data_IF_813557002079
#
_entry.id   IF_813557002079
#
_cell.length_a   1.000
_cell.length_b   1.000
_cell.length_c   1.000
_cell.angle_alpha   90.00
_cell.angle_beta   90.00
_cell.angle_gamma   90.00
#
_symmetry.space_group_name_H-M   'P 1'
#
loop_
_entity.id
_entity.type
_entity.pdbx_description
1 polymer ?
#
# COMPACT_ATOMS: atom_id res chain seq x y z
N UNK A 1 3.69 0.65 17.43
CA UNK A 1 3.48 0.55 15.84
C UNK A 1 4.80 0.69 14.98
N UNK A 2 4.71 0.18 14.37
CA UNK A 2 5.77 0.41 13.50
C UNK A 2 5.90 1.55 12.66
N UNK A 3 7.30 2.25 12.41
CA UNK A 3 7.07 4.00 11.44
C UNK A 3 6.69 3.48 9.59
N UNK A 4 7.41 2.09 9.48
CA UNK A 4 6.38 2.04 7.77
C UNK A 4 6.18 0.85 7.55
N UNK A 5 5.23 0.83 6.76
CA UNK A 5 4.73 -0.94 6.60
C UNK A 5 5.37 -0.87 5.53
N UNK A 6 5.48 -2.90 5.87
CA UNK A 6 5.67 -3.90 4.58
C UNK A 6 4.61 -4.22 3.36
N UNK A 7 4.65 -4.46 2.34
CA UNK A 7 3.89 -5.38 1.34
C UNK A 7 2.73 -6.29 2.04
N UNK A 8 3.63 -7.01 3.13
CA UNK A 8 2.92 -8.19 4.14
C UNK A 8 1.70 -7.12 4.70
N UNK A 9 2.26 -6.04 5.47
CA UNK A 9 1.71 -5.20 6.49
C UNK A 9 0.49 -4.70 5.46
N UNK A 10 0.23 -4.06 4.27
CA UNK A 10 -0.59 -3.52 2.80
C UNK A 10 -1.75 -4.81 2.79
N UNK A 11 -1.01 -5.77 2.17
CA UNK A 11 -2.01 -6.83 2.07
C UNK A 11 -2.96 -7.03 3.14
N UNK A 12 -2.46 -7.24 4.49
CA UNK A 12 -3.32 -7.35 5.86
C UNK A 12 -4.43 -6.25 6.15
N UNK A 13 -4.10 -4.91 5.57
CA UNK A 13 -4.97 -3.98 5.36
C UNK A 13 -5.99 -4.13 4.48
N UNK A 14 -5.63 -4.44 3.23
CA UNK A 14 -6.16 -4.78 2.19
C UNK A 14 -7.54 -5.85 2.76
N UNK A 15 -7.09 -6.86 2.89
CA UNK A 15 -8.44 -7.69 3.72
C UNK A 15 -8.80 -7.27 4.98
N UNK A 16 -8.85 -6.32 5.98
CA UNK A 16 -9.54 -5.55 6.82
C UNK A 16 -10.25 -4.57 6.16
N UNK A 17 -9.96 -3.68 4.74
CA UNK A 17 -10.54 -2.73 4.12
C UNK A 17 -11.62 -3.46 3.83
N UNK A 18 -11.54 -4.16 3.19
CA UNK A 18 -12.56 -5.32 2.35
C UNK A 18 -13.71 -6.05 2.72
N UNK A 19 -13.53 -5.72 4.03
CA UNK A 19 -14.80 -5.80 4.77
C UNK A 19 -15.69 -4.64 5.23
N UNK A 20 -15.09 -3.62 4.33
CA UNK A 20 -15.90 -2.34 4.48
C UNK A 20 -16.81 -1.85 3.06
N UNK A 21 -15.91 -2.94 1.74
CA UNK A 21 -16.63 -2.61 0.53
C UNK A 21 -17.95 -2.79 0.60
N UNK A 22 -18.58 -2.15 0.09
CA UNK A 22 -20.08 -2.24 -0.32
C UNK A 22 -20.70 -0.55 0.69
N UNK A 23 -19.76 -0.52 1.36
CA UNK A 23 -20.30 0.72 2.14
C UNK A 23 -19.80 2.05 1.74
N UNK A 24 -20.08 3.61 2.06
CA UNK A 24 -19.74 4.17 1.51
C UNK A 24 -19.23 5.13 2.46
N UNK A 25 -18.23 6.15 1.66
CA UNK A 25 -17.23 7.42 2.09
C UNK A 25 -18.61 8.41 2.81
N UNK A 26 -18.45 8.82 3.91
CA UNK A 26 -18.85 9.84 4.49
C UNK A 26 -18.19 11.85 4.46
N UNK A 27 -17.17 11.20 5.38
CA UNK A 27 -16.73 12.67 5.37
C UNK A 27 -15.10 12.22 4.85
N UNK A 28 -14.20 13.46 4.67
CA UNK A 28 -12.72 13.10 4.58
C UNK A 28 -12.54 14.51 6.10
N UNK A 29 -11.07 13.74 6.65
CA UNK A 29 -10.40 15.18 7.43
C UNK A 29 -8.89 14.90 7.39
N UNK A 30 -8.32 16.35 7.35
CA UNK A 30 -6.82 16.41 7.67
C UNK A 30 -6.49 17.17 8.90
N UNK A 31 -6.19 16.28 10.15
CA UNK A 31 -5.81 17.05 11.01
C UNK A 31 -4.85 17.39 11.16
N UNK A 32 -3.87 16.84 9.80
CA UNK A 32 -2.33 17.01 9.86
C UNK A 32 -2.19 17.13 8.68
N UNK A 33 -0.91 18.40 8.24
CA UNK A 33 -0.68 17.96 6.74
C UNK A 33 0.19 17.12 5.95
N UNK A 34 0.52 16.04 6.90
CA UNK A 34 0.69 14.59 6.26
C UNK A 34 -0.66 13.54 6.92
N UNK A 35 -1.66 13.23 7.01
CA UNK A 35 -2.63 13.23 8.25
C UNK A 35 -3.83 12.98 7.50
N UNK A 36 -4.68 12.02 6.48
CA UNK A 36 -5.80 12.18 6.36
C UNK A 36 -6.73 11.04 6.98
N UNK A 37 -7.70 11.51 7.48
CA UNK A 37 -8.91 10.53 7.87
C UNK A 37 -10.19 10.48 7.12
N UNK A 38 -10.29 9.20 6.52
CA UNK A 38 -11.46 8.41 5.48
C UNK A 38 -12.57 8.57 6.88
N UNK A 39 -13.59 8.57 6.94
CA UNK A 39 -15.25 7.88 7.85
C UNK A 39 -15.67 7.13 6.63
N UNK A 40 -15.77 5.72 6.45
CA UNK A 40 -16.30 4.65 5.85
C UNK A 40 -17.38 4.29 6.65
N UNK A 41 -18.81 4.36 6.18
CA UNK A 41 -19.88 3.57 6.71
C UNK A 41 -20.29 2.08 6.25
N UNK A 42 -19.74 0.94 6.37
CA UNK A 42 -20.29 -0.14 5.92
C UNK A 42 -21.74 -0.41 6.03
N UNK A 43 -22.41 -0.92 4.73
CA UNK A 43 -23.49 -1.76 4.94
C UNK A 43 -23.87 -2.26 6.31
N UNK A 44 -23.06 -2.96 6.97
CA UNK A 44 -23.23 -3.69 8.33
C UNK A 44 -22.37 -3.29 8.89
N UNK A 45 -22.41 -2.95 10.66
CA UNK A 45 -21.58 -2.86 11.86
C UNK A 45 -21.22 -1.36 11.29
N UNK A 46 -20.23 -0.67 12.67
CA UNK A 46 -19.91 0.20 12.87
C UNK A 46 -18.99 0.93 11.80
N UNK A 47 -19.37 2.19 11.87
CA UNK A 47 -18.59 3.49 10.88
C UNK A 47 -16.98 3.35 11.54
N UNK A 48 -15.80 2.85 10.46
CA UNK A 48 -14.64 3.13 10.92
C UNK A 48 -13.88 4.27 10.47
N UNK A 49 -12.82 5.22 10.90
CA UNK A 49 -12.00 5.81 10.48
C UNK A 49 -11.15 4.89 9.74
N UNK A 50 -10.68 5.64 8.74
CA UNK A 50 -9.56 4.73 7.94
C UNK A 50 -8.34 6.66 8.00
N UNK A 51 -7.34 5.52 8.70
CA UNK A 51 -6.11 6.60 8.88
C UNK A 51 -5.55 6.86 7.93
N UNK A 52 -4.54 7.70 7.05
CA UNK A 52 -3.26 7.37 5.96
C UNK A 52 -2.43 8.85 6.83
N UNK A 53 -1.64 7.70 7.37
CA UNK A 53 -0.42 8.66 6.99
C UNK A 53 0.24 8.80 5.82
N UNK A 54 0.59 9.89 5.39
CA UNK A 54 1.20 9.96 4.22
C UNK A 54 2.76 9.38 3.99
N UNK A 55 2.99 8.30 3.10
CA UNK A 55 4.37 7.90 2.99
C UNK A 55 4.71 7.08 3.89
N UNK A 56 3.98 6.54 4.90
CA UNK A 56 4.18 5.50 5.92
C UNK A 56 3.72 4.53 6.63
N UNK A 57 2.36 5.02 6.55
CA UNK A 57 1.35 3.64 6.97
C UNK A 57 -0.12 4.42 6.61
N UNK A 58 -1.05 3.00 6.99
CA UNK A 58 -2.58 3.07 7.29
C UNK A 58 -3.41 2.60 8.53
N UNK A 59 -4.21 2.57 8.57
CA UNK A 59 -4.93 1.99 9.74
C UNK A 59 -6.57 1.95 10.37
N UNK A 60 -7.40 0.97 10.83
CA UNK A 60 -8.37 1.40 10.94
C UNK A 60 -8.67 2.21 12.35
N UNK A 61 -9.22 2.83 12.89
CA UNK A 61 -9.33 3.96 13.97
C UNK A 61 -11.18 3.97 14.75
N UNK A 62 -11.03 3.47 15.46
CA UNK A 62 -12.67 3.58 16.56
C UNK A 62 -12.41 5.00 17.63
N UNK A 63 -11.30 5.20 17.29
CA UNK A 63 -10.72 6.28 18.80
C UNK A 63 -11.29 7.91 18.28
N UNK A 64 -12.55 8.48 19.28
CA UNK A 64 -12.48 9.57 19.50
C UNK A 64 -11.13 10.89 18.79
N UNK A 65 -11.16 11.29 18.08
CA UNK A 65 -10.44 12.41 18.04
C UNK A 65 -10.76 13.86 17.69
N UNK A 66 -10.18 14.94 17.93
CA UNK A 66 -11.17 16.35 17.71
C UNK A 66 -10.67 16.54 15.84
N UNK A 67 -11.57 16.45 15.24
CA UNK A 67 -11.21 16.90 13.80
C UNK A 67 -11.20 18.19 13.48
N UNK A 68 -10.51 18.60 12.88
CA UNK A 68 -10.40 20.09 12.64
C UNK A 68 -11.80 20.65 11.93
N UNK A 69 -12.24 21.76 12.36
CA UNK A 69 -13.77 21.87 12.03
C UNK A 69 -13.74 22.81 10.44
N UNK A 70 -12.80 23.72 10.10
CA UNK A 70 -12.32 24.07 8.75
C UNK A 70 -11.74 22.56 7.85
N UNK A 71 -12.30 22.08 6.62
CA UNK A 71 -11.49 21.06 6.10
C UNK A 71 -10.34 21.73 5.08
N UNK A 72 -9.42 21.25 4.91
CA UNK A 72 -8.54 21.82 3.82
C UNK A 72 -8.78 21.55 2.75
N UNK A 73 -8.24 22.78 1.83
CA UNK A 73 -8.84 22.02 -0.18
C UNK A 73 -8.73 20.95 0.08
N UNK A 74 -7.80 20.14 -0.18
CA UNK A 74 -7.82 18.57 -0.63
C UNK A 74 -8.59 17.58 0.05
N UNK A 75 -9.14 17.80 1.56
CA UNK A 75 -10.59 16.89 2.40
C UNK A 75 -11.55 17.75 1.22
N UNK A 76 -11.82 19.23 1.29
CA UNK A 76 -12.92 19.69 0.30
C UNK A 76 -12.98 18.40 -0.67
N UNK A 77 -11.85 18.44 -1.86
CA UNK A 77 -11.58 18.04 -3.02
C UNK A 77 -12.63 16.97 -2.59
N UNK A 78 -11.87 15.69 -2.04
CA UNK A 78 -12.50 14.79 -1.92
C UNK A 78 -13.54 14.29 -1.37
N UNK A 79 -14.30 15.01 -0.21
CA UNK A 79 -15.69 15.45 -0.38
C UNK A 79 -16.33 15.79 -1.70
N UNK A 80 -15.67 16.57 -2.17
CA UNK A 80 -17.22 16.84 -3.59
C UNK A 80 -16.48 16.27 -4.58
N UNK A 81 -15.89 14.74 -4.79
CA UNK A 81 -15.15 13.38 -5.84
C UNK A 81 -15.69 12.37 -4.73
N UNK A 82 -15.92 11.99 -3.68
CA UNK A 82 -16.40 11.05 -3.39
C UNK A 82 -17.10 10.77 -2.28
N UNK A 83 -17.59 11.97 -1.74
CA UNK A 83 -19.04 12.10 -0.37
C UNK A 83 -19.92 11.59 -1.03
N UNK A 84 -20.56 10.60 0.01
CA UNK A 84 -21.46 9.35 -0.68
C UNK A 84 -21.31 8.56 -1.07
N UNK A 85 -19.85 8.49 -1.95
CA UNK A 85 -19.38 7.36 -3.17
C UNK A 85 -19.72 5.90 -2.22
N UNK A 86 -20.05 5.34 -3.44
CA UNK A 86 -20.02 3.83 -2.47
C UNK A 86 -18.54 3.24 -2.69
N UNK A 87 -18.08 2.44 -1.98
CA UNK A 87 -16.63 1.98 -1.88
C UNK A 87 -16.90 0.33 -2.41
N UNK A 88 -15.89 0.56 -3.60
CA UNK A 88 -16.55 -0.49 -4.71
C UNK A 88 -15.44 -1.77 -3.77
N UNK A 89 -14.08 -1.15 -4.15
CA UNK A 89 -12.86 -2.35 -3.91
C UNK A 89 -11.83 -1.89 -3.84
N UNK A 90 -10.97 -3.00 -2.80
CA UNK A 90 -9.76 -2.38 -2.37
C UNK A 90 -8.59 -2.79 -2.71
N UNK A 91 -7.95 -3.09 -3.50
CA UNK A 91 -6.70 -3.56 -3.88
C UNK A 91 -4.92 -3.32 -3.41
N UNK A 92 -3.86 -4.37 -3.26
CA UNK A 92 -2.74 -3.83 -3.27
C UNK A 92 -2.47 -4.08 -4.74
N UNK A 93 -1.52 -2.92 -5.11
CA UNK A 93 -0.64 -3.04 -6.58
C UNK A 93 0.58 -3.79 -6.44
N UNK A 94 0.29 -4.92 -7.20
CA UNK A 94 1.82 -5.88 -6.61
C UNK A 94 1.87 -6.39 -5.54
N UNK A 95 3.03 -6.78 -5.18
CA UNK A 95 3.55 -7.08 -3.97
C UNK A 95 4.24 -5.17 -3.39
N UNK A 96 3.81 -4.73 -4.25
CA UNK A 96 4.12 -3.44 -3.30
C UNK A 96 3.47 -2.18 -2.29
N UNK A 97 4.02 -1.46 -1.76
CA UNK A 97 3.70 -0.77 -0.77
C UNK A 97 2.55 0.32 -1.08
N UNK A 98 1.49 0.02 -1.92
CA UNK A 98 0.36 0.75 -2.62
C UNK A 98 -0.87 0.03 -2.54
N UNK A 99 -1.59 1.10 -1.83
CA UNK A 99 -3.33 0.74 -1.79
C UNK A 99 -4.14 1.61 -2.82
N UNK A 100 -4.94 0.69 -3.37
CA UNK A 100 -5.66 1.58 -4.39
C UNK A 100 -7.55 1.28 -4.19
N UNK A 101 -7.72 2.23 -3.70
CA UNK A 101 -9.16 2.17 -3.19
C UNK A 101 -10.45 2.47 -4.37
N UNK A 102 -10.96 2.13 -4.75
CA UNK A 102 -11.56 2.26 -5.90
C UNK A 102 -13.86 2.55 -5.25
N UNK A 103 -13.80 3.62 -5.66
CA UNK A 103 -15.11 4.04 -5.19
C UNK A 103 -16.22 4.16 -6.61
N UNK A 104 -17.66 4.10 -6.28
CA UNK A 104 -18.32 5.02 -7.43
C UNK A 104 -18.79 5.60 -6.87
N UNK A 105 -18.68 6.41 -7.52
CA UNK A 105 -19.17 8.53 -7.36
C UNK A 105 -20.04 8.84 -8.34
N UNK A 106 -20.84 9.39 -7.90
CA UNK A 106 -21.94 10.69 -8.45
C UNK A 106 -21.43 11.08 -10.45
N UNK A 107 -20.02 11.50 -10.12
CA UNK A 107 -19.27 11.50 -11.74
C UNK A 107 -18.23 10.28 -11.99
N UNK A 108 -18.70 9.19 -12.08
CA UNK A 108 -18.22 7.88 -12.30
C UNK A 108 -17.61 7.57 -11.64
N UNK A 109 -16.47 6.56 -11.30
CA UNK A 109 -15.84 5.89 -10.94
C UNK A 109 -14.24 6.50 -10.55
N UNK A 110 -13.80 6.63 -9.26
CA UNK A 110 -12.57 7.23 -8.60
C UNK A 110 -11.62 6.51 -8.05
N UNK A 111 -10.02 6.74 -8.17
CA UNK A 111 -9.49 6.01 -7.82
C UNK A 111 -9.06 6.22 -6.51
N UNK A 112 -8.64 6.23 -5.22
CA UNK A 112 -7.76 6.93 -4.48
C UNK A 112 -6.57 5.86 -4.22
N UNK A 113 -5.30 5.88 -4.63
CA UNK A 113 -3.96 5.49 -4.74
C UNK A 113 -3.20 6.37 -3.73
N UNK A 114 -3.14 5.40 -2.57
CA UNK A 114 -2.13 5.22 -1.28
C UNK A 114 -0.62 4.70 -1.21
N UNK A 115 0.10 5.65 -1.09
CA UNK A 115 1.92 4.86 -1.33
C UNK A 115 2.09 5.15 -0.37
N UNK A 116 2.83 4.07 0.54
CA UNK A 116 3.02 4.26 2.39
C UNK A 116 4.59 3.52 1.81
N UNK A 117 5.19 4.30 1.33
CA UNK A 117 7.31 4.21 1.60
C UNK A 117 7.46 5.49 1.41
N UNK A 118 9.02 6.25 2.00
CA UNK A 118 9.44 6.95 1.66
C UNK A 118 9.30 8.15 0.47
N UNK A 119 8.56 9.22 0.52
CA UNK A 119 8.04 10.24 -0.08
C UNK A 119 7.08 9.73 -1.30
N UNK A 120 6.32 8.76 -0.50
CA UNK A 120 4.82 8.69 -0.76
C UNK A 120 3.71 9.51 -0.86
N UNK A 121 2.55 9.31 -1.46
CA UNK A 121 1.83 10.17 -1.80
C UNK A 121 0.12 9.85 -1.76
N UNK A 122 -0.49 10.54 -1.48
CA UNK A 122 -2.09 10.04 -1.46
C UNK A 122 -2.55 10.89 -2.64
N UNK A 123 -3.25 10.10 -3.83
CA UNK A 123 -3.15 10.89 -4.91
C UNK A 123 -5.10 9.83 -5.22
N UNK A 124 -5.64 11.44 -5.90
CA UNK A 124 -6.79 11.10 -6.39
C UNK A 124 -6.44 11.14 -7.92
N UNK A 125 -7.62 9.90 -8.99
CA UNK A 125 -7.39 10.16 -10.27
C UNK A 125 -8.84 9.64 -10.49
N UNK A 126 -9.07 10.11 -11.72
CA UNK A 126 -10.50 9.23 -12.32
C UNK A 126 -10.48 7.91 -13.01
N UNK A 127 -11.46 7.64 -13.62
CA UNK A 127 -11.68 6.68 -14.22
C UNK A 127 -10.93 5.86 -15.15
N UNK A 128 -10.03 7.20 -15.54
CA UNK A 128 -8.59 6.46 -16.40
C UNK A 128 -6.95 6.57 -15.97
N UNK A 129 -7.16 6.82 -14.39
CA UNK A 129 -5.93 7.27 -13.67
C UNK A 129 -5.52 8.52 -13.99
N UNK A 130 -6.47 9.31 -15.01
CA UNK A 130 -5.66 10.79 -14.73
C UNK A 130 -5.75 11.37 -13.20
N UNK A 131 -4.68 11.85 -13.04
CA UNK A 131 -4.47 12.47 -11.54
C UNK A 131 -5.84 14.00 -11.66
N UNK A 132 -6.73 14.02 -10.44
CA UNK A 132 -7.39 14.47 -10.34
C UNK A 132 -6.84 15.74 -9.36
N UNK A 133 -6.16 15.31 -8.40
CA UNK A 133 -5.13 16.07 -7.34
C UNK A 133 -4.29 15.13 -6.74
N UNK A 134 -3.18 15.32 -6.28
CA UNK A 134 -2.31 14.57 -5.62
C UNK A 134 -2.28 15.08 -4.57
N UNK A 135 -2.10 14.59 -2.70
CA UNK A 135 -2.29 15.50 -1.77
C UNK A 135 -0.96 16.53 -1.76
N UNK A 136 0.24 16.04 -2.30
CA UNK A 136 1.16 16.90 -2.78
C UNK A 136 1.51 16.94 -4.29
N UNK A 137 2.13 17.84 -4.75
CA UNK A 137 3.13 17.87 -6.25
C UNK A 137 4.24 17.04 -5.94
N UNK A 138 4.66 16.47 -6.73
CA UNK A 138 5.74 15.44 -6.46
C UNK A 138 6.52 15.63 -8.15
N UNK A 139 7.86 15.61 -8.69
CA UNK A 139 8.21 15.21 -9.23
C UNK A 139 9.44 14.13 -8.88
N UNK A 140 9.54 12.64 -9.49
CA UNK A 140 10.67 11.76 -9.41
C UNK A 140 11.18 11.61 -10.60
N UNK A 141 11.97 10.56 -10.23
CA UNK A 141 12.97 10.44 -12.01
C UNK A 141 12.30 9.75 -12.61
N UNK A 142 10.82 9.02 -12.95
CA UNK A 142 10.31 8.12 -14.01
C UNK A 142 8.61 8.61 -13.99
N UNK A 143 8.37 9.71 -13.06
CA UNK A 143 7.21 10.42 -13.33
C UNK A 143 6.78 11.45 -12.56
N UNK A 144 5.87 12.13 -12.84
CA UNK A 144 5.20 13.66 -12.43
C UNK A 144 3.80 13.43 -11.68
N UNK A 145 3.69 13.85 -10.45
CA UNK A 145 2.17 13.59 -9.97
C UNK A 145 1.80 15.32 -9.84
N UNK A 146 1.29 15.77 -10.80
CA UNK A 146 0.46 16.80 -10.90
C UNK A 146 -1.01 16.31 -11.24
N UNK A 147 -1.47 17.71 -11.38
CA UNK A 147 -3.57 17.44 -11.59
C UNK A 147 -3.17 17.16 -13.52
N UNK A 148 -4.40 16.46 -13.87
CA UNK A 148 -3.97 16.48 -15.22
C UNK A 148 -2.86 15.59 -16.03
N UNK A 149 -1.88 14.99 -15.70
CA UNK A 149 -1.14 14.20 -16.00
C UNK A 149 -1.76 12.56 -15.59
N UNK A 150 -1.73 11.54 -16.15
CA UNK A 150 -1.79 10.45 -15.99
C UNK A 150 -0.81 10.01 -15.00
N UNK A 151 -1.44 9.06 -13.94
CA UNK A 151 -0.81 8.41 -12.94
C UNK A 151 -0.22 7.34 -13.51
N UNK A 152 1.56 7.64 -13.35
CA UNK A 152 2.34 5.88 -13.22
C UNK A 152 2.31 5.17 -12.24
N UNK A 153 2.46 3.97 -12.11
CA UNK A 153 2.56 3.26 -11.09
C UNK A 153 4.79 3.61 -10.47
N UNK A 154 5.31 3.37 -9.07
CA UNK A 154 6.54 3.05 -9.72
C UNK A 154 6.90 1.57 -10.15
N UNK A 155 8.02 1.41 -10.80
CA UNK A 155 8.26 0.20 -10.74
C UNK A 155 8.10 -1.12 -9.93
N UNK A 156 7.16 -2.17 -10.71
CA UNK A 156 6.67 -2.84 -10.09
C UNK A 156 8.17 -4.02 -9.06
N UNK A 157 8.05 -4.23 -7.80
CA UNK A 157 8.82 -5.05 -7.25
C UNK A 157 8.67 -6.66 -7.47
N UNK A 158 9.40 -7.40 -7.57
CA UNK A 158 9.08 -8.85 -6.97
C UNK A 158 8.22 -9.34 -6.11
N UNK A 159 6.78 -10.01 -6.76
CA UNK A 159 5.95 -10.22 -5.46
C UNK A 159 6.60 -11.90 -5.07
N UNK A 160 7.28 -11.87 -3.65
CA UNK A 160 7.51 -13.36 -3.05
C UNK A 160 6.68 -14.07 -3.47
N UNK A 161 5.44 -14.10 -3.56
CA UNK A 161 4.31 -15.50 -3.72
C UNK A 161 4.32 -15.70 -4.85
N UNK A 162 5.17 -15.15 -6.35
CA UNK A 162 5.40 -15.94 -7.54
C UNK A 162 6.39 -16.56 -7.58
N UNK A 163 7.53 -16.85 -6.29
CA UNK A 163 8.21 -17.35 -6.23
C UNK A 163 8.68 -18.99 -6.05
N UNK A 164 8.28 -19.63 -7.30
CA UNK A 164 8.22 -21.04 -6.64
C UNK A 164 9.44 -21.18 -6.45
N UNK A 165 10.01 -22.85 -6.75
CA UNK A 165 11.36 -23.37 -6.18
C UNK A 165 12.63 -23.37 -7.70
N UNK A 166 12.14 -23.40 -8.79
CA UNK A 166 13.10 -22.91 -9.66
C UNK A 166 13.24 -21.20 -9.91
N UNK A 167 12.35 -20.52 -9.23
CA UNK A 167 12.41 -19.02 -9.74
C UNK A 167 12.96 -18.39 -8.46
N UNK A 168 12.70 -19.34 -7.37
CA UNK A 168 14.23 -18.75 -6.18
C UNK A 168 15.44 -19.24 -6.52
N UNK A 169 15.61 -20.29 -7.16
CA UNK A 169 17.04 -20.99 -7.24
C UNK A 169 17.84 -20.08 -8.55
N UNK A 170 16.97 -19.66 -8.91
CA UNK A 170 17.36 -18.39 -10.16
C UNK A 170 17.70 -17.30 -9.56
N UNK A 171 16.70 -16.59 -8.79
CA UNK A 171 17.38 -15.21 -8.04
C UNK A 171 18.03 -15.57 -6.97
N UNK A 172 18.10 -16.74 -6.10
CA UNK A 172 19.47 -16.86 -5.56
C UNK A 172 20.92 -16.89 -6.23
N UNK A 173 20.57 -17.95 -7.56
CA UNK A 173 21.93 -17.40 -8.39
C UNK A 173 22.63 -16.71 -8.50
N UNK A 174 21.55 -15.95 -9.38
CA UNK A 174 21.86 -14.13 -9.33
C UNK A 174 22.46 -13.38 -8.63
N UNK A 175 22.15 -13.50 -6.97
CA UNK A 175 22.45 -12.46 -6.26
C UNK A 175 24.22 -13.24 -6.05
N UNK A 176 25.02 -11.80 -6.16
CA UNK A 176 26.12 -11.79 -5.03
C UNK A 176 26.57 -11.53 -3.59
N UNK A 177 25.24 -11.72 -3.04
CA UNK A 177 25.06 -11.27 -1.60
C UNK A 177 24.82 -12.33 -0.50
N UNK A 178 24.37 -12.50 0.60
CA UNK A 178 24.28 -12.92 1.50
C UNK A 178 22.92 -13.33 1.27
N UNK A 179 22.01 -14.50 2.14
CA UNK A 179 20.90 -15.39 2.06
C UNK A 179 19.79 -13.81 1.98
N UNK A 180 20.06 -13.48 3.29
CA UNK A 180 19.38 -12.52 3.98
C UNK A 180 18.97 -11.06 3.59
N UNK A 181 20.16 -10.91 3.12
CA UNK A 181 20.41 -9.28 1.78
C UNK A 181 19.52 -9.76 0.23
N UNK A 182 19.63 -11.08 -0.08
CA UNK A 182 19.17 -11.43 -1.01
C UNK A 182 17.74 -11.39 -1.08
N UNK A 183 16.89 -12.14 -0.31
CA UNK A 183 15.65 -12.18 0.41
C UNK A 183 15.08 -10.77 0.68
N UNK A 184 15.69 -9.85 1.75
CA UNK A 184 14.78 -8.61 2.02
C UNK A 184 14.92 -7.71 0.74
N UNK A 185 16.21 -7.87 -0.34
CA UNK A 185 16.28 -6.77 -1.42
C UNK A 185 15.42 -7.15 -2.57
N UNK A 186 16.09 -8.10 -3.17
CA UNK A 186 15.67 -8.97 -4.53
C UNK A 186 13.97 -9.76 -4.63
N UNK A 187 14.09 -10.43 -3.46
CA UNK A 187 12.70 -11.43 -3.08
C UNK A 187 11.97 -10.23 -2.68
N UNK A 188 12.41 -8.84 -1.91
CA UNK A 188 10.97 -8.27 -1.56
C UNK A 188 10.40 -8.17 -0.05
N UNK A 189 11.34 -8.92 0.60
CA UNK A 189 10.77 -9.24 1.97
C UNK A 189 10.73 -7.98 2.92
N UNK A 190 11.79 -7.30 2.83
CA UNK A 190 12.80 -6.45 3.84
C UNK A 190 13.07 -7.27 4.78
N UNK A 191 14.03 -6.71 5.88
CA UNK A 191 15.08 -7.32 6.64
C UNK A 191 14.10 -8.22 7.49
N UNK A 192 13.33 -7.89 8.11
CA UNK A 192 12.66 -8.44 9.56
C UNK A 192 11.98 -10.33 9.05
N UNK A 193 11.01 -10.21 7.58
CA UNK A 193 10.73 -11.12 6.94
C UNK A 193 11.90 -11.77 6.13
N UNK A 194 12.80 -11.49 5.96
CA UNK A 194 13.86 -12.41 5.68
C UNK A 194 14.74 -12.78 6.15
N UNK A 195 14.67 -12.72 7.81
CA UNK A 195 15.25 -13.62 8.47
C UNK A 195 14.33 -14.31 8.87
N UNK A 196 12.70 -14.32 9.21
CA UNK A 196 11.97 -15.04 9.26
C UNK A 196 12.03 -16.13 8.79
N UNK A 197 12.10 -15.71 7.14
CA UNK A 197 12.17 -17.31 6.20
C UNK A 197 13.61 -17.82 6.43
N UNK A 198 14.58 -17.57 6.60
CA UNK A 198 16.12 -18.11 7.07
C UNK A 198 15.62 -19.26 7.92
N UNK A 199 15.12 -18.53 9.06
CA UNK A 199 15.21 -19.34 10.16
C UNK A 199 13.81 -20.29 9.92
N UNK A 200 12.91 -20.19 9.10
CA UNK A 200 12.02 -21.53 9.40
C UNK A 200 12.33 -22.56 7.78
N UNK A 201 13.42 -21.60 6.57
CA UNK A 201 14.11 -22.83 6.13
C UNK A 201 15.26 -23.56 7.13
N UNK A 202 15.39 -23.24 8.40
CA UNK A 202 16.63 -23.85 8.74
C UNK A 202 18.01 -22.85 8.26
N UNK A 203 17.83 -22.45 7.05
CA UNK A 203 19.16 -22.03 6.60
C UNK A 203 20.08 -20.73 7.27
N UNK A 204 20.97 -20.66 7.18
CA UNK A 204 21.97 -19.91 8.04
C UNK A 204 22.21 -18.15 7.10
N UNK A 205 21.83 -17.46 7.50
CA UNK A 205 21.34 -15.94 7.20
C UNK A 205 22.26 -15.04 6.41
N UNK A 206 23.72 -15.67 6.82
CA UNK A 206 24.98 -15.15 6.04
C UNK A 206 25.65 -15.87 4.86
N UNK A 207 24.77 -17.19 4.97
CA UNK A 207 25.02 -18.19 3.53
C UNK A 207 25.29 -17.31 2.33
N UNK A 208 25.98 -17.64 1.62
CA UNK A 208 26.15 -16.91 0.01
C UNK A 208 24.65 -17.36 -0.57
N UNK A 209 24.27 -16.50 -0.86
CA UNK A 209 22.65 -17.00 -1.79
C UNK A 209 22.55 -18.01 -2.83
N UNK A 210 23.37 -18.51 -3.44
CA UNK A 210 24.25 -19.06 -4.43
C UNK A 210 23.93 -20.80 -3.76
N UNK A 211 24.59 -21.01 -2.73
CA UNK A 211 24.64 -22.22 -1.68
C UNK A 211 23.74 -22.73 -1.01
N UNK A 212 22.31 -21.33 -0.82
CA UNK A 212 21.76 -21.81 -0.15
C UNK A 212 20.61 -22.97 -0.69
N UNK A 213 19.81 -23.63 0.34
CA UNK A 213 18.58 -24.62 -0.40
C UNK A 213 17.42 -23.80 -0.57
N UNK A 214 17.21 -23.39 -2.31
CA UNK A 214 16.52 -22.73 -2.61
C UNK A 214 15.00 -23.74 -2.74
N UNK A 215 14.94 -24.56 -2.08
CA UNK A 215 13.75 -25.23 -2.18
C UNK A 215 13.20 -25.24 -0.71
N UNK A 216 13.80 -25.25 0.41
CA UNK A 216 13.34 -25.27 2.04
C UNK A 216 12.98 -23.77 1.71
N UNK A 217 14.06 -22.60 1.39
CA UNK A 217 13.73 -21.29 0.99
C UNK A 217 12.17 -21.08 0.91
N UNK A 218 11.93 -21.52 -0.52
CA UNK A 218 10.40 -21.81 -1.50
C UNK A 218 9.44 -21.83 -0.08
N UNK A 219 10.04 -22.85 -0.02
CA UNK A 219 8.84 -23.51 0.91
C UNK A 219 8.44 -22.85 2.39
N UNK A 220 9.45 -22.07 2.53
CA UNK A 220 9.92 -21.45 4.07
C UNK A 220 8.82 -20.03 4.09
N UNK A 221 9.08 -19.63 2.58
CA UNK A 221 8.14 -18.29 1.94
C UNK A 221 6.47 -18.44 1.94
N UNK A 222 6.55 -19.98 1.87
CA UNK A 222 4.46 -19.81 1.13
C UNK A 222 3.80 -20.49 2.84
#
# INVERSE_FOLDING_TARGET
>A
MREQMSGFDIRRMVSELRLLCGGWMKKVYQPHHEQLVIRLNPKEGKQQDFVIVRGKRIYLSNRDRPMPQQPSPFAMLLRKHLGNARFESVEQHGFDRILVLTFDSRVGPRHLVIECFRDGNVILTDESHTIIQPLTHAKYAGRTLKRGEPYLFPPEALDPHTLDGEAMKELLKDSDRDLVRTLAGKANLGGAYAHAVCSLANAEPSVMSADADAVSVSVALQ
#
